data_IF_700922953714
#
_entry.id   IF_700922953714
#
_cell.length_a   1.000
_cell.length_b   1.000
_cell.length_c   1.000
_cell.angle_alpha   90.00
_cell.angle_beta   90.00
_cell.angle_gamma   90.00
#
_symmetry.space_group_name_H-M   'P 1'
#
loop_
_entity.id
_entity.type
_entity.pdbx_description
1 polymer ?
#
# COMPACT_ATOMS: atom_id res chain seq x y z
N UNK A 1 2.53 -21.25 13.24
CA UNK A 1 3.65 -19.94 13.71
C UNK A 1 2.53 -19.24 14.24
N UNK A 2 1.90 -19.59 15.57
CA UNK A 2 1.34 -18.68 16.14
C UNK A 2 1.02 -17.10 16.59
N UNK A 3 2.58 -16.77 16.78
CA UNK A 3 3.09 -15.47 16.66
C UNK A 3 2.51 -14.55 15.42
N UNK A 4 2.65 -15.43 14.03
CA UNK A 4 2.72 -14.55 12.98
C UNK A 4 1.21 -14.44 12.76
N UNK A 5 0.12 -15.30 12.94
CA UNK A 5 -1.30 -15.29 12.74
C UNK A 5 -1.62 -13.37 13.86
N UNK A 6 -1.24 -13.58 15.29
CA UNK A 6 -1.46 -12.65 15.69
C UNK A 6 -0.55 -11.03 15.27
N UNK A 7 0.51 -11.73 14.55
CA UNK A 7 0.96 -10.34 14.11
C UNK A 7 0.57 -9.77 12.65
N UNK A 8 -0.74 -10.63 12.17
CA UNK A 8 -0.71 -10.08 10.80
C UNK A 8 -2.03 -8.80 10.98
N UNK A 9 -2.90 -8.97 11.84
CA UNK A 9 -4.12 -7.82 11.96
C UNK A 9 -3.51 -6.70 12.30
N UNK A 10 -2.17 -6.48 13.75
CA UNK A 10 -1.65 -5.47 13.52
C UNK A 10 -1.10 -4.52 12.09
N UNK A 11 -0.44 -5.61 11.60
CA UNK A 11 0.31 -5.35 10.57
C UNK A 11 -0.92 -4.81 9.40
N UNK A 12 -1.94 -5.58 9.10
CA UNK A 12 -2.87 -5.04 8.35
C UNK A 12 -3.49 -3.60 9.10
N UNK A 13 -3.75 -3.07 9.80
CA UNK A 13 -4.42 -2.13 10.93
C UNK A 13 -2.91 -1.02 10.16
N UNK A 14 -1.54 -0.93 10.12
CA UNK A 14 -0.63 -0.58 10.02
C UNK A 14 -0.38 0.26 8.35
N UNK A 15 -0.97 -0.87 7.60
CA UNK A 15 -0.98 -1.05 6.60
C UNK A 15 -2.41 0.01 6.04
N UNK A 16 -3.43 -0.01 6.53
CA UNK A 16 -4.28 1.09 6.10
C UNK A 16 -4.07 2.65 6.63
N UNK A 17 -3.66 2.32 7.94
CA UNK A 17 -3.59 3.61 8.65
C UNK A 17 -2.59 4.55 7.73
N UNK A 18 -1.56 3.71 7.40
CA UNK A 18 -0.50 4.88 6.33
C UNK A 18 -0.96 5.19 5.01
N UNK A 19 -1.85 3.56 4.22
CA UNK A 19 -2.52 4.05 3.29
C UNK A 19 -3.23 5.32 3.04
N UNK A 20 -4.06 5.82 4.41
CA UNK A 20 -4.90 7.07 5.01
C UNK A 20 -4.18 8.42 4.90
N UNK A 21 -2.85 7.82 5.28
CA UNK A 21 -2.02 8.97 5.67
C UNK A 21 -1.17 9.67 4.74
N UNK A 22 -0.92 8.69 3.54
CA UNK A 22 -0.52 8.97 1.56
C UNK A 22 -1.69 9.81 1.66
N UNK A 23 -2.85 8.90 1.35
CA UNK A 23 -4.42 9.42 0.98
C UNK A 23 -4.06 11.07 1.26
N UNK A 24 -4.39 11.23 2.24
CA UNK A 24 -4.29 12.55 2.87
C UNK A 24 -3.23 13.81 2.31
N UNK A 25 -2.49 13.45 2.03
CA UNK A 25 -1.16 14.15 1.87
C UNK A 25 -0.72 14.21 0.52
N UNK A 26 -1.23 13.59 -0.24
CA UNK A 26 -1.29 13.36 -2.08
C UNK A 26 -2.62 14.34 -2.69
N UNK A 27 -3.59 13.95 -2.04
CA UNK A 27 -4.71 14.84 -1.89
C UNK A 27 -4.47 16.27 -1.61
N UNK A 28 -3.52 16.59 -0.81
CA UNK A 28 -3.55 18.42 -0.32
C UNK A 28 -2.48 18.50 -1.68
N UNK A 29 -1.42 17.70 -1.82
CA UNK A 29 -0.12 18.22 -2.78
C UNK A 29 -1.25 18.42 -4.33
N UNK A 30 -2.28 17.53 -4.46
CA UNK A 30 -2.99 17.24 -5.52
C UNK A 30 -3.74 19.17 -5.81
N UNK A 31 -4.24 19.07 -4.48
CA UNK A 31 -5.00 20.48 -4.79
C UNK A 31 -4.33 21.24 -4.33
N UNK A 32 -3.07 21.62 -3.76
CA UNK A 32 -2.56 22.96 -4.30
C UNK A 32 -2.13 22.96 -5.30
N UNK A 33 -1.98 22.00 -6.30
CA UNK A 33 -1.71 21.91 -7.76
C UNK A 33 -2.25 22.83 -8.32
N UNK A 34 -4.05 22.41 -7.96
CA UNK A 34 -4.95 22.64 -8.88
C UNK A 34 -5.52 23.92 -8.12
N UNK A 35 -5.01 24.43 -7.42
CA UNK A 35 -6.07 25.56 -6.46
C UNK A 35 -6.02 27.44 -7.28
N UNK A 36 -6.49 28.59 -6.49
CA UNK A 36 -6.50 29.31 -7.27
C UNK A 36 -4.86 30.06 -7.16
N UNK A 37 -4.22 30.10 -8.01
CA UNK A 37 -3.07 30.78 -8.33
C UNK A 37 -1.85 29.77 -8.74
N UNK A 38 -2.10 28.48 -9.16
CA UNK A 38 -1.41 27.95 -9.79
C UNK A 38 -0.99 28.12 -11.35
N UNK A 39 0.38 28.17 -11.82
CA UNK A 39 0.50 28.49 -13.16
C UNK A 39 0.04 27.39 -14.03
N UNK A 40 -0.28 25.87 -13.26
CA UNK A 40 -0.10 25.06 -14.14
C UNK A 40 -1.49 24.81 -13.98
N UNK A 41 -2.38 23.92 -14.57
CA UNK A 41 -3.60 23.14 -14.32
C UNK A 41 -3.57 21.96 -14.44
N UNK A 42 -1.53 21.10 -13.52
CA UNK A 42 -1.65 20.29 -14.46
C UNK A 42 -0.99 19.49 -12.75
N UNK A 43 -1.34 18.35 -12.69
CA UNK A 43 -1.05 17.04 -11.35
C UNK A 43 0.37 16.44 -12.01
N UNK A 44 1.32 16.17 -11.58
CA UNK A 44 2.36 15.16 -11.51
C UNK A 44 1.56 13.62 -11.63
N UNK A 45 2.11 13.06 -12.90
CA UNK A 45 1.31 11.62 -12.69
C UNK A 45 2.01 10.79 -11.72
N UNK A 46 3.05 11.23 -11.38
CA UNK A 46 3.95 10.05 -10.37
C UNK A 46 3.16 10.38 -8.83
N UNK A 47 2.43 11.59 -8.52
CA UNK A 47 1.48 12.03 -7.09
C UNK A 47 0.32 11.61 -7.37
N UNK A 48 -0.63 11.54 -8.81
CA UNK A 48 -1.63 10.89 -8.74
C UNK A 48 -1.87 9.68 -8.38
N UNK A 49 -0.76 8.72 -9.39
CA UNK A 49 -0.32 7.21 -9.04
C UNK A 49 -0.21 6.73 -7.76
N UNK A 50 0.69 7.89 -6.61
CA UNK A 50 0.72 7.62 -5.18
C UNK A 50 -0.70 7.99 -4.84
N UNK A 51 -1.55 8.40 -4.94
CA UNK A 51 -2.64 8.83 -4.61
C UNK A 51 -3.41 7.31 -4.44
N UNK A 52 -3.45 7.16 -6.44
CA UNK A 52 -4.36 5.53 -6.77
C UNK A 52 -3.41 4.58 -6.16
N UNK A 53 -2.59 4.55 -5.48
CA UNK A 53 -1.79 3.38 -5.00
C UNK A 53 -2.82 3.56 -3.30
N UNK A 54 -2.59 4.79 -2.95
CA UNK A 54 -3.64 4.97 -1.72
C UNK A 54 -4.90 3.92 -1.64
N UNK A 55 -5.55 4.73 -2.32
CA UNK A 55 -7.12 3.99 -2.83
C UNK A 55 -7.10 2.34 -3.09
N UNK A 56 -6.48 1.96 -3.94
CA UNK A 56 -6.27 0.58 -4.04
C UNK A 56 -5.33 0.00 -3.02
N UNK A 57 -4.76 0.18 -2.22
CA UNK A 57 -4.49 -0.22 -0.68
C UNK A 57 -5.80 -0.33 0.04
N UNK A 58 -6.63 0.60 0.37
CA UNK A 58 -8.09 -0.28 1.15
C UNK A 58 -8.57 -0.92 0.52
N UNK A 59 -8.73 -1.10 -0.32
CA UNK A 59 -9.45 -2.35 -1.25
C UNK A 59 -8.83 -3.27 -1.41
N UNK A 60 -7.45 -3.51 -1.27
CA UNK A 60 -6.40 -4.37 -0.87
C UNK A 60 -6.57 -5.45 0.32
N UNK A 61 -6.35 -4.13 1.05
CA UNK A 61 -6.46 -3.95 3.06
C UNK A 61 -7.77 -4.93 3.39
N UNK A 62 -9.11 -4.43 2.89
CA UNK A 62 -10.27 -4.89 2.92
C UNK A 62 -10.38 -6.57 2.28
N UNK A 63 -9.81 -6.93 1.09
CA UNK A 63 -9.79 -8.01 0.66
C UNK A 63 -8.98 -8.89 1.45
N UNK A 64 -8.18 -8.63 2.23
CA UNK A 64 -6.51 -9.15 2.31
C UNK A 64 -7.45 -10.09 4.03
N UNK A 65 -8.22 -9.08 4.70
CA UNK A 65 -8.61 -9.35 5.48
C UNK A 65 -10.45 -10.10 5.96
N UNK A 66 -11.21 -9.44 4.71
CA UNK A 66 -12.29 -10.10 4.89
C UNK A 66 -12.14 -11.64 4.14
N UNK A 67 -11.34 -11.98 3.06
CA UNK A 67 -11.30 -12.95 2.44
C UNK A 67 -11.28 -14.04 2.71
N UNK A 68 -10.00 -14.68 4.05
CA UNK A 68 -9.89 -15.00 4.82
C UNK A 68 -11.23 -15.66 5.79
N UNK A 69 -11.68 -14.64 6.11
CA UNK A 69 -12.77 -14.89 6.90
C UNK A 69 -14.28 -15.21 6.74
N UNK A 70 -14.13 -14.79 5.58
CA UNK A 70 -15.65 -14.60 5.23
C UNK A 70 -16.35 -15.23 3.51
N UNK A 71 -15.42 -15.64 2.97
CA UNK A 71 -15.36 -15.88 1.35
C UNK A 71 -14.14 -17.24 1.22
N UNK A 72 -14.20 -18.76 1.74
CA UNK A 72 -13.47 -19.42 1.17
C UNK A 72 -13.32 -19.37 0.13
N UNK A 73 -14.26 -19.65 -0.61
CA UNK A 73 -13.80 -19.91 -2.14
C UNK A 73 -13.09 -18.74 -3.26
N UNK A 74 -12.89 -17.15 -2.38
CA UNK A 74 -12.18 -16.22 -2.84
C UNK A 74 -11.10 -16.59 -2.46
N UNK A 75 -10.62 -16.94 -1.24
CA UNK A 75 -8.97 -17.15 -0.64
C UNK A 75 -8.34 -18.13 -1.15
N UNK A 76 -8.27 -17.95 -2.30
CA UNK A 76 -7.12 -18.97 -3.30
C UNK A 76 -5.81 -18.38 -2.36
N UNK A 77 -5.15 -18.85 -2.21
CA UNK A 77 -3.50 -18.85 -1.70
C UNK A 77 -2.69 -18.22 -2.82
N UNK A 78 -2.79 -17.94 -4.04
CA UNK A 78 -2.22 -17.66 -5.48
C UNK A 78 -3.09 -16.36 -5.44
N UNK A 79 -4.48 -16.24 -5.14
CA UNK A 79 -5.08 -14.49 -5.29
C UNK A 79 -4.29 -13.79 -3.97
N UNK A 80 -4.22 -14.27 -2.92
CA UNK A 80 -3.59 -13.70 -1.92
C UNK A 80 -2.44 -13.17 -2.10
N UNK A 81 -1.43 -13.79 -2.76
CA UNK A 81 -0.33 -13.86 -2.61
C UNK A 81 -0.25 -12.92 -3.94
N UNK A 82 -0.86 -13.10 -5.08
CA UNK A 82 -1.03 -12.22 -6.09
C UNK A 82 -1.36 -10.23 -5.80
N UNK A 83 -2.72 -9.80 -4.73
CA UNK A 83 -2.88 -9.18 -4.16
C UNK A 83 -1.21 -7.92 -3.07
N UNK A 84 -0.98 -8.96 -2.76
CA UNK A 84 0.24 -8.75 -1.75
C UNK A 84 1.52 -8.46 -2.37
N UNK A 85 1.67 -9.08 -3.63
CA UNK A 85 2.85 -8.44 -4.26
C UNK A 85 2.33 -7.92 -5.49
N UNK A 86 1.02 -7.42 -5.92
CA UNK A 86 1.17 -6.37 -6.75
C UNK A 86 1.17 -5.02 -6.16
N UNK A 87 0.56 -4.79 -4.92
CA UNK A 87 0.54 -3.64 -3.71
C UNK A 87 1.79 -3.48 -3.49
N UNK A 88 2.94 -4.35 -3.23
CA UNK A 88 4.42 -4.38 -3.17
C UNK A 88 4.80 -3.55 -4.02
N UNK A 89 4.69 -4.49 -5.39
CA UNK A 89 5.31 -3.17 -6.40
C UNK A 89 4.35 -2.19 -6.94
N UNK A 90 3.57 -1.75 -6.36
CA UNK A 90 2.79 -0.47 -6.70
C UNK A 90 3.62 0.69 -5.71
N UNK A 91 3.78 0.36 -4.45
CA UNK A 91 4.22 1.14 -3.76
C UNK A 91 5.71 1.41 -3.60
N UNK A 92 6.58 0.19 -4.41
CA UNK A 92 7.91 0.86 -4.25
C UNK A 92 7.70 1.53 -5.69
N UNK A 93 7.06 1.35 -6.47
CA UNK A 93 6.86 2.14 -7.78
C UNK A 93 6.67 3.39 -7.33
N UNK A 94 4.93 3.72 -6.68
CA UNK A 94 5.14 5.23 -6.63
C UNK A 94 6.41 6.28 -5.47
N UNK A 95 6.72 5.34 -4.69
CA UNK A 95 7.60 6.41 -3.28
C UNK A 95 8.80 6.63 -4.26
N UNK A 96 9.91 6.01 -5.21
CA UNK A 96 10.31 6.20 -6.06
C UNK A 96 10.31 7.03 -6.82
N UNK A 97 8.99 7.04 -7.69
CA UNK A 97 8.85 7.72 -8.99
C UNK A 97 7.81 9.27 -8.30
N UNK A 98 8.14 9.62 -7.36
CA UNK A 98 7.78 11.09 -6.34
C UNK A 98 8.35 11.37 -6.30
N UNK A 99 9.33 10.03 -5.29
CA UNK A 99 11.18 10.92 -4.82
C UNK A 99 12.13 11.43 -6.10
N UNK A 100 12.04 10.52 -7.11
CA UNK A 100 12.98 11.19 -8.10
C UNK A 100 12.47 12.38 -8.70
N UNK A 101 11.53 12.83 -8.70
CA UNK A 101 10.82 13.75 -9.35
C UNK A 101 10.68 14.93 -8.11
N UNK A 102 10.60 14.71 -6.94
CA UNK A 102 10.51 15.77 -6.12
C UNK A 102 11.87 16.35 -5.83
N UNK A 103 12.89 15.10 -6.17
CA UNK A 103 14.37 16.01 -6.04
C UNK A 103 14.91 16.76 -7.14
N UNK A 104 14.35 16.78 -8.22
CA UNK A 104 14.29 17.87 -9.44
C UNK A 104 13.94 19.43 -9.69
N UNK A 105 12.81 19.03 -8.60
CA UNK A 105 12.16 20.40 -8.64
C UNK A 105 12.04 21.69 -7.84
N UNK A 106 13.58 21.44 -7.22
CA UNK A 106 14.72 22.20 -6.20
C UNK A 106 15.21 23.19 -6.96
N UNK A 107 14.35 24.21 -7.94
CA UNK A 107 14.98 25.39 -7.97
C UNK A 107 14.22 26.44 -7.65
N UNK A 108 13.31 26.64 -6.61
CA UNK A 108 12.95 28.26 -6.46
C UNK A 108 11.81 28.27 -5.13
N UNK A 109 11.39 27.21 -4.73
CA UNK A 109 10.04 27.37 -3.39
C UNK A 109 10.09 27.04 -2.42
N UNK A 110 11.15 27.93 -1.41
CA UNK A 110 11.27 28.16 -0.07
C UNK A 110 9.91 27.10 0.67
N UNK A 111 10.44 26.64 1.52
CA UNK A 111 9.67 26.02 2.32
C UNK A 111 8.26 25.96 2.57
N UNK A 112 7.38 25.83 1.29
CA UNK A 112 5.91 25.98 1.64
C UNK A 112 5.41 24.95 2.09
N UNK A 113 4.09 24.25 2.98
CA UNK A 113 3.85 23.33 3.32
C UNK A 113 3.31 22.33 2.54
N UNK A 114 3.41 22.24 1.16
CA UNK A 114 3.57 21.34 0.17
C UNK A 114 4.86 20.50 0.20
N UNK A 115 5.63 21.01 -0.32
CA UNK A 115 6.96 20.91 -0.37
C UNK A 115 7.14 19.97 1.06
N UNK A 116 6.63 19.95 2.34
CA UNK A 116 7.15 19.13 3.73
C UNK A 116 6.17 17.90 3.69
N UNK A 117 4.85 18.09 2.94
CA UNK A 117 3.66 16.98 2.60
C UNK A 117 4.36 16.16 1.78
N UNK A 118 5.06 16.45 0.57
CA UNK A 118 5.71 15.77 -0.26
C UNK A 118 6.37 14.50 0.17
N UNK A 119 7.61 15.36 0.89
CA UNK A 119 8.85 14.50 1.62
C UNK A 119 7.80 13.11 2.81
N UNK A 120 7.21 13.97 3.40
CA UNK A 120 5.66 12.85 4.10
C UNK A 120 5.22 11.63 3.35
N UNK A 121 4.93 12.17 2.57
CA UNK A 121 4.20 11.36 1.66
C UNK A 121 4.92 9.88 1.78
N UNK A 122 6.55 10.63 0.39
CA UNK A 122 7.31 9.48 0.20
C UNK A 122 7.72 8.62 1.32
N UNK A 123 8.21 9.24 2.72
CA UNK A 123 8.68 8.42 3.50
C UNK A 123 7.56 7.58 4.58
N UNK A 124 6.16 8.23 4.30
CA UNK A 124 5.47 7.00 4.76
C UNK A 124 5.12 5.65 3.85
N UNK A 125 5.41 6.37 2.30
CA UNK A 125 5.11 5.79 1.39
C UNK A 125 6.29 4.07 1.53
N UNK A 126 7.32 4.83 1.77
CA UNK A 126 8.56 3.91 1.91
C UNK A 126 8.37 2.79 2.86
N UNK A 127 7.52 3.09 4.38
CA UNK A 127 7.42 2.20 5.19
C UNK A 127 5.94 1.70 5.28
N UNK A 128 5.13 1.80 4.17
CA UNK A 128 4.31 0.92 3.91
C UNK A 128 4.79 -0.15 2.99
N UNK A 129 5.52 -0.01 1.91
CA UNK A 129 5.87 -0.40 1.26
C UNK A 129 6.77 -1.76 1.73
N UNK A 130 7.86 -1.59 2.95
CA UNK A 130 8.58 -2.05 3.63
C UNK A 130 7.50 -3.38 4.34
N UNK A 131 6.43 -2.97 4.85
CA UNK A 131 5.45 -3.57 5.45
C UNK A 131 4.48 -4.74 4.43
N UNK A 132 4.55 -4.54 3.30
CA UNK A 132 3.75 -5.01 2.08
C UNK A 132 5.25 -6.07 1.59
N UNK A 133 6.24 -5.91 1.77
CA UNK A 133 7.41 -6.55 1.56
C UNK A 133 7.61 -7.63 2.80
N UNK A 134 7.27 -7.32 4.06
CA UNK A 134 7.32 -8.64 4.72
C UNK A 134 5.99 -9.45 4.49
N UNK A 135 4.69 -9.09 4.75
CA UNK A 135 3.85 -9.62 4.50
C UNK A 135 3.86 -10.26 3.04
N UNK A 136 3.92 -10.53 1.81
CA UNK A 136 4.74 -10.89 0.46
C UNK A 136 5.18 -11.63 1.03
N UNK A 137 6.58 -11.75 1.73
CA UNK A 137 7.59 -12.37 1.81
C UNK A 137 6.85 -14.20 2.77
N UNK A 138 5.82 -13.52 4.03
CA UNK A 138 5.70 -14.32 4.79
C UNK A 138 4.04 -14.96 3.69
N UNK A 139 3.61 -14.46 3.08
CA UNK A 139 2.58 -15.21 2.21
C UNK A 139 3.40 -16.13 0.92
N UNK A 140 4.29 -15.64 0.83
CA UNK A 140 5.17 -16.67 -0.27
C UNK A 140 5.98 -17.95 0.34
N UNK A 141 6.07 -17.52 1.67
CA UNK A 141 6.66 -18.99 2.65
C UNK A 141 5.29 -19.54 2.84
N UNK A 142 4.22 -19.15 3.35
CA UNK A 142 3.02 -20.01 3.30
C UNK A 142 2.89 -20.48 1.85
N UNK A 143 2.69 -20.42 1.12
CA UNK A 143 2.65 -20.73 -0.15
C UNK A 143 3.56 -21.82 -0.79
N UNK A 144 4.82 -21.86 -0.22
CA UNK A 144 5.74 -22.75 -0.30
C UNK A 144 5.71 -23.83 0.37
N UNK A 145 5.35 -24.17 1.90
CA UNK A 145 5.18 -24.99 2.74
C UNK A 145 4.22 -25.35 2.83
N UNK A 146 3.02 -25.54 1.87
CA UNK A 146 2.04 -25.78 1.62
C UNK A 146 1.39 -26.77 0.45
N UNK A 147 1.41 -27.99 0.59
CA UNK A 147 0.90 -28.99 -0.10
C UNK A 147 0.99 -28.16 -1.82
N UNK A 148 1.49 -28.95 -3.34
CA UNK A 148 0.52 -28.39 -4.33
C UNK A 148 -0.57 -28.45 -4.90
N UNK A 149 -1.20 -29.86 -3.93
CA UNK A 149 -2.42 -30.11 -3.73
C UNK A 149 -4.02 -29.78 -2.72
N UNK A 150 -3.13 -28.95 -2.16
CA UNK A 150 -3.83 -28.66 -0.92
C UNK A 150 -4.20 -27.24 -1.07
N UNK A 151 -5.83 -27.30 -1.52
CA UNK A 151 -6.29 -25.82 -1.88
C UNK A 151 -6.90 -25.38 -0.63
N UNK A 152 -6.94 -26.84 0.43
CA UNK A 152 -8.13 -26.10 1.30
C UNK A 152 -6.69 -24.79 2.09
N UNK A 153 -8.25 -24.01 2.66
CA UNK A 153 -7.76 -23.23 3.98
C UNK A 153 -7.24 -24.23 5.38
N UNK A 154 -6.33 -23.66 6.19
CA UNK A 154 -6.19 -24.19 7.08
C UNK A 154 -6.89 -24.85 7.95
N UNK A 155 -7.07 -26.16 8.56
CA UNK A 155 -8.01 -26.93 9.56
C UNK A 155 -8.76 -26.04 10.45
N UNK A 156 -8.25 -24.92 10.93
CA UNK A 156 -8.24 -23.98 12.35
C UNK A 156 -8.99 -22.97 11.82
N UNK A 157 -9.00 -22.94 10.63
CA UNK A 157 -10.23 -21.89 9.94
C UNK A 157 -11.78 -22.28 10.01
N UNK A 158 -11.53 -23.41 9.25
CA UNK A 158 -13.17 -24.06 9.41
C UNK A 158 -13.59 -23.97 10.79
N UNK A 159 -14.16 -22.88 11.05
CA UNK A 159 -15.50 -22.63 12.58
C UNK A 159 -16.35 -23.67 12.61
N UNK A 160 -16.34 -24.16 13.97
CA UNK A 160 -17.54 -24.79 14.25
C UNK A 160 -18.85 -24.58 13.70
#
# INVERSE_FOLDING_TARGET
MPFLDVAILPLRAVQAVFSIIVLGLTAYIIDAYRGPGSYDSWTPDSVDFMLFTSIWTLLAVAYLTLAPSRFPAAAHKFAIIGVEAVTMIFWFAAWVAVASWWGNVWHGAGHHPVWSSGVAAIIFSAFIWLAFVITTVVAALHVRRTSRNDTAPPPQMQGV
#
